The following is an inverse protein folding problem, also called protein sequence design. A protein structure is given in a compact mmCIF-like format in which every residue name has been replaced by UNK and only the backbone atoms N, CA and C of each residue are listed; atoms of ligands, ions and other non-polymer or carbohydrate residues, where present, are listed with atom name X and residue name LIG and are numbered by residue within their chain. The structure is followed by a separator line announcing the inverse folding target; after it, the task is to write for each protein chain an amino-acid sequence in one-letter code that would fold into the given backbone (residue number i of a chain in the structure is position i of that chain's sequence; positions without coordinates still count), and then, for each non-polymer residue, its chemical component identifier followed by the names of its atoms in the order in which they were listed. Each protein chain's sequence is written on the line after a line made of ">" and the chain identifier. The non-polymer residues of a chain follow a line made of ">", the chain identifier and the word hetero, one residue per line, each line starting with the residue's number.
data_IF_640951587020
#
_entry.id   IF_640951587020
#
_cell.length_a   1.000
_cell.length_b   1.000
_cell.length_c   1.000
_cell.angle_alpha   90.00
_cell.angle_beta   90.00
_cell.angle_gamma   90.00
#
_symmetry.space_group_name_H-M   'P 1'
#
loop_
_entity.id
_entity.type
_entity.pdbx_description
1 polymer ?
#
# COMPACT_ATOMS: atom_id res chain seq x y z
N UNK A 1 7.94 34.26 14.20
CA UNK A 1 8.93 33.19 14.38
C UNK A 1 9.10 32.43 12.73
N UNK A 2 10.72 32.20 12.70
CA UNK A 2 10.72 31.64 11.30
C UNK A 2 9.86 29.95 11.37
N UNK A 3 9.18 29.58 10.35
CA UNK A 3 8.64 28.36 10.08
C UNK A 3 9.67 27.58 10.24
N UNK A 4 9.51 25.99 10.53
CA UNK A 4 10.37 24.85 10.41
C UNK A 4 10.09 24.56 9.30
N UNK A 5 10.80 24.41 8.51
CA UNK A 5 10.67 23.65 6.60
C UNK A 5 11.07 21.68 6.74
N UNK A 6 10.09 21.36 6.16
CA UNK A 6 9.61 19.77 6.05
C UNK A 6 9.86 20.01 4.89
N UNK A 7 10.94 18.96 4.12
CA UNK A 7 10.77 18.35 2.64
C UNK A 7 10.27 16.96 2.99
N UNK A 8 9.63 16.39 1.63
CA UNK A 8 9.13 15.14 1.35
C UNK A 8 9.87 14.59 -0.25
N UNK A 9 10.71 14.14 0.00
CA UNK A 9 11.65 13.33 -1.06
C UNK A 9 11.13 12.51 -1.86
N UNK A 10 9.33 12.42 -2.32
CA UNK A 10 8.95 11.53 -3.02
C UNK A 10 8.21 12.20 -3.54
N UNK A 11 6.98 11.92 -4.58
CA UNK A 11 5.66 11.73 -5.36
C UNK A 11 4.79 11.91 -4.81
N UNK A 12 3.91 13.08 -4.95
CA UNK A 12 2.88 12.99 -4.42
C UNK A 12 1.27 12.94 -5.29
N UNK A 13 1.07 11.74 -5.35
CA UNK A 13 0.06 11.23 -6.57
C UNK A 13 -1.42 10.33 -5.56
N UNK A 14 -2.07 10.61 -6.45
CA UNK A 14 -3.79 9.63 -5.42
C UNK A 14 -3.48 8.51 -6.34
N UNK A 15 -2.54 8.40 -7.01
CA UNK A 15 -2.70 6.77 -7.83
C UNK A 15 -1.70 5.93 -6.73
N UNK A 16 -0.99 6.26 -6.13
CA UNK A 16 -0.09 5.16 -5.78
C UNK A 16 -0.38 4.89 -3.75
N UNK A 17 0.05 4.10 -3.22
CA UNK A 17 0.22 4.50 -1.69
C UNK A 17 1.43 5.37 -1.10
N UNK A 18 2.00 5.13 -1.69
CA UNK A 18 3.50 6.21 -1.41
C UNK A 18 2.65 7.73 -1.03
N UNK A 19 2.21 7.92 -2.68
CA UNK A 19 1.51 9.18 -3.42
C UNK A 19 0.57 9.91 -1.77
N UNK A 20 -0.21 8.52 -1.59
CA UNK A 20 -1.52 8.53 -0.38
C UNK A 20 -0.91 9.44 0.59
N UNK A 21 0.13 8.36 1.08
CA UNK A 21 0.93 8.53 2.15
C UNK A 21 1.57 10.10 1.92
N UNK A 22 2.10 10.69 1.26
CA UNK A 22 2.60 11.72 0.84
C UNK A 22 1.76 12.90 0.82
N UNK A 23 0.75 12.56 0.33
CA UNK A 23 -0.29 14.08 0.38
C UNK A 23 -1.17 14.11 2.03
N UNK A 24 -1.29 12.99 2.48
CA UNK A 24 -2.22 13.08 4.19
C UNK A 24 -1.01 13.54 4.94
N UNK A 25 0.47 13.61 4.81
CA UNK A 25 1.60 14.17 5.44
C UNK A 25 1.70 15.39 5.44
N UNK A 26 1.58 15.88 4.10
CA UNK A 26 1.60 17.46 3.36
C UNK A 26 0.52 17.96 4.08
N UNK A 27 -0.99 17.34 3.93
CA UNK A 27 -1.87 18.06 4.39
C UNK A 27 -1.76 18.63 6.28
N UNK A 28 -1.53 17.05 7.26
CA UNK A 28 -1.30 17.12 8.37
C UNK A 28 -0.14 18.44 8.97
N UNK A 29 1.13 17.78 8.08
CA UNK A 29 1.91 19.48 8.30
C UNK A 29 1.41 20.96 8.25
N UNK A 30 0.59 20.87 6.72
CA UNK A 30 0.28 22.34 6.81
C UNK A 30 -0.89 22.91 7.39
N UNK A 31 -1.62 21.85 8.55
CA UNK A 31 -2.30 22.28 8.94
C UNK A 31 -1.83 22.79 10.90
N UNK A 32 -0.52 22.08 10.78
CA UNK A 32 0.21 23.21 11.57
C UNK A 32 0.73 24.43 11.51
N UNK A 33 -0.06 25.10 11.67
CA UNK A 33 1.12 26.80 11.24
C UNK A 33 2.33 27.32 11.22
N UNK A 34 2.67 26.69 11.95
CA UNK A 34 4.39 26.75 11.93
C UNK A 34 5.29 25.83 11.15
N UNK A 35 4.32 25.07 10.52
CA UNK A 35 5.32 24.13 9.82
C UNK A 35 5.16 24.48 8.11
N UNK A 36 6.20 24.73 7.40
CA UNK A 36 6.34 24.44 5.77
C UNK A 36 6.49 23.96 5.03
N UNK A 37 5.86 23.21 4.29
CA UNK A 37 5.81 22.19 3.44
C UNK A 37 6.52 22.19 2.46
N UNK A 38 7.83 21.57 1.59
CA UNK A 38 8.43 21.58 0.23
C UNK A 38 8.43 20.48 0.05
N UNK A 39 8.25 20.28 -1.61
CA UNK A 39 8.74 18.73 -2.03
C UNK A 39 9.75 19.09 -3.42
N UNK A 40 10.42 17.61 -3.47
CA UNK A 40 11.27 17.49 -4.08
C UNK A 40 11.23 17.27 -5.83
N UNK A 41 9.67 16.82 -6.12
CA UNK A 41 9.30 17.13 -7.57
C UNK A 41 7.81 17.04 -7.41
N UNK A 42 7.27 17.75 -8.73
CA UNK A 42 6.58 18.18 -9.00
C UNK A 42 5.45 16.84 -8.58
N UNK A 43 4.22 17.27 -7.58
CA UNK A 43 3.34 16.65 -7.66
C UNK A 43 2.18 16.25 -8.60
N UNK A 44 1.18 15.56 -8.85
CA UNK A 44 0.18 15.35 -9.75
C UNK A 44 -1.02 16.16 -9.30
N UNK A 45 -1.13 17.39 -10.68
CA UNK A 45 -2.43 17.83 -10.24
C UNK A 45 -3.57 17.32 -11.23
N UNK A 46 -3.93 15.58 -11.79
CA UNK A 46 -4.97 15.13 -12.15
C UNK A 46 -6.01 15.84 -12.04
N UNK A 47 -7.06 15.73 -12.96
CA UNK A 47 -8.33 16.79 -12.45
C UNK A 47 -9.17 15.18 -11.04
N UNK A 48 -8.54 14.51 -10.88
CA UNK A 48 -8.91 13.19 -9.58
C UNK A 48 -8.26 13.55 -8.24
N UNK A 49 -7.83 14.21 -8.46
CA UNK A 49 -7.37 15.12 -7.32
C UNK A 49 -8.36 16.16 -6.29
N UNK A 50 -8.37 15.91 -4.71
CA UNK A 50 -8.88 16.90 -4.24
C UNK A 50 -8.73 18.49 -4.54
N UNK A 51 -10.07 18.88 -4.60
CA UNK A 51 -9.73 20.61 -4.90
C UNK A 51 -9.52 21.70 -3.95
N UNK A 52 -9.37 20.98 -2.52
CA UNK A 52 -8.54 21.79 -1.59
C UNK A 52 -7.66 21.20 -1.66
N UNK A 53 -7.06 20.12 -2.07
CA UNK A 53 -5.46 19.15 -2.00
C UNK A 53 -4.86 20.34 -3.42
N UNK A 54 -5.35 20.63 -3.92
CA UNK A 54 -4.63 21.20 -5.25
C UNK A 54 -4.91 22.76 -4.82
N UNK A 55 -5.44 23.35 -4.32
CA UNK A 55 -5.02 24.96 -4.17
C UNK A 55 -3.87 24.80 -2.88
N UNK A 56 -3.81 23.87 -1.61
CA UNK A 56 -2.71 23.46 -0.77
C UNK A 56 -1.64 23.51 -1.68
N UNK A 57 -1.41 22.44 -3.20
CA UNK A 57 -0.45 22.09 -3.79
C UNK A 57 0.45 23.45 -4.59
N UNK A 58 -0.56 24.38 -4.66
CA UNK A 58 0.27 25.65 -5.42
C UNK A 58 1.44 26.57 -4.37
N UNK A 59 0.62 26.74 -3.06
CA UNK A 59 1.44 27.21 -2.13
C UNK A 59 2.96 25.80 -2.23
N UNK A 60 2.80 25.11 -1.62
CA UNK A 60 4.29 23.97 -1.73
C UNK A 60 4.64 24.28 -2.66
N UNK A 61 4.56 24.60 -4.04
CA UNK A 61 5.48 24.19 -5.41
C UNK A 61 5.81 25.46 -5.22
N UNK A 62 4.95 26.79 -5.09
CA UNK A 62 5.68 27.94 -4.96
C UNK A 62 6.78 28.13 -4.35
N UNK A 63 6.82 27.35 -2.78
CA UNK A 63 8.03 27.14 -2.11
C UNK A 63 9.18 26.43 -2.41
N UNK A 64 8.80 24.84 -3.21
CA UNK A 64 9.59 24.29 -3.54
C UNK A 64 10.17 24.53 -5.05
N UNK A 65 9.93 25.80 -5.88
CA UNK A 65 10.37 25.83 -7.04
C UNK A 65 11.38 25.73 -7.42
N UNK A 66 12.21 26.69 -6.47
CA UNK A 66 13.49 27.29 -7.01
C UNK A 66 14.65 25.27 -6.83
N UNK A 67 13.94 24.61 -5.77
CA UNK A 67 14.69 23.20 -5.35
C UNK A 67 13.93 22.21 -6.45
N UNK A 68 12.91 22.45 -6.75
CA UNK A 68 12.36 21.28 -8.22
C UNK A 68 13.25 21.69 -9.05
N UNK A 69 13.85 23.19 -9.90
CA UNK A 69 14.17 23.49 -10.88
C UNK A 69 15.60 22.79 -10.93
N UNK A 70 16.40 23.01 -9.72
CA UNK A 70 17.59 22.55 -9.46
C UNK A 70 17.70 21.21 -10.08
N UNK A 71 16.65 20.22 -9.50
CA UNK A 71 16.84 18.67 -9.65
C UNK A 71 16.35 18.29 -11.05
N UNK A 72 15.75 19.26 -11.28
CA UNK A 72 15.33 18.85 -13.35
C UNK A 72 16.56 19.12 -13.68
N UNK A 73 17.27 20.35 -13.77
CA UNK A 73 18.33 20.69 -14.17
C UNK A 73 19.56 19.79 -14.31
N UNK A 74 19.90 19.24 -13.21
CA UNK A 74 21.04 18.17 -12.86
C UNK A 74 20.02 17.15 -11.85
N UNK A 75 19.46 15.80 -12.10
CA UNK A 75 19.27 15.41 -11.79
C UNK A 75 19.93 14.34 -10.62
N UNK A 76 21.30 14.42 -11.48
CA UNK A 76 21.86 13.43 -9.74
C UNK A 76 22.59 14.61 -9.03
N UNK A 77 22.38 15.83 -9.04
CA UNK A 77 22.90 16.86 -7.85
C UNK A 77 22.81 16.97 -6.59
N UNK A 78 23.48 16.85 -5.84
CA UNK A 78 23.68 16.48 -4.01
C UNK A 78 23.64 18.08 -3.40
N UNK A 79 22.14 18.04 -2.84
CA UNK A 79 22.08 19.45 -2.34
C UNK A 79 22.01 19.29 -0.53
N UNK A 80 22.20 20.72 -0.03
CA UNK A 80 21.83 21.04 1.16
C UNK A 80 20.92 21.80 1.05
N UNK A 81 20.07 21.43 1.70
CA UNK A 81 18.91 22.39 2.01
C UNK A 81 18.27 23.13 3.32
N UNK A 82 17.94 24.20 4.19
CA UNK A 82 17.77 25.12 5.19
C UNK A 82 16.17 23.94 5.54
N UNK A 83 16.03 23.12 4.95
CA UNK A 83 15.10 22.35 5.67
C UNK A 83 15.54 21.45 7.23
N UNK A 84 14.59 21.76 8.15
CA UNK A 84 14.85 21.24 9.60
C UNK A 84 14.58 19.77 9.15
N UNK A 85 13.89 18.99 8.38
CA UNK A 85 13.93 17.44 8.07
C UNK A 85 13.61 17.63 6.71
N UNK A 86 14.28 16.35 6.06
CA UNK A 86 14.04 15.99 4.89
C UNK A 86 13.40 14.48 5.05
N UNK A 87 12.18 14.17 4.62
CA UNK A 87 11.61 12.99 4.96
C UNK A 87 11.77 12.49 3.38
N UNK A 88 12.40 10.94 3.56
CA UNK A 88 12.67 10.07 2.49
C UNK A 88 12.20 8.54 2.15
N UNK A 89 11.79 8.14 1.32
CA UNK A 89 11.36 7.13 1.44
C UNK A 89 12.55 6.20 1.18
N UNK A 90 12.36 4.43 2.27
CA UNK A 90 13.06 3.07 2.25
C UNK A 90 12.27 1.77 1.84
N UNK A 91 12.51 1.50 0.74
CA UNK A 91 12.22 0.43 0.02
C UNK A 91 13.13 -0.60 0.35
N UNK A 92 13.22 -1.63 -0.51
CA UNK A 92 13.80 -3.05 -0.27
C UNK A 92 15.23 -2.63 -0.47
N UNK A 93 15.51 -1.40 -1.21
CA UNK A 93 16.63 -0.72 -1.59
C UNK A 93 16.36 0.27 -0.69
N UNK A 94 17.51 1.38 -0.25
CA UNK A 94 18.06 2.43 0.57
C UNK A 94 18.96 3.13 -0.73
N UNK A 95 18.00 4.41 -1.00
CA UNK A 95 18.36 5.22 -2.34
C UNK A 95 19.68 5.51 -1.77
N UNK A 96 20.51 6.39 -2.21
CA UNK A 96 21.52 7.23 -1.77
C UNK A 96 20.85 8.37 -1.71
N UNK A 97 20.80 9.25 -0.19
CA UNK A 97 20.47 10.34 -0.05
C UNK A 97 21.44 11.10 -1.01
N UNK A 98 20.75 12.58 -1.99
CA UNK A 98 20.99 13.75 -2.50
C UNK A 98 20.33 14.68 -1.97
N UNK A 99 19.47 15.16 -1.09
CA UNK A 99 19.18 16.05 -0.26
C UNK A 99 18.77 15.73 0.98
N UNK A 100 20.12 17.07 1.77
CA UNK A 100 20.38 16.84 3.31
C UNK A 100 19.80 18.45 3.71
N UNK A 101 18.86 17.68 4.88
CA UNK A 101 18.75 18.75 6.09
C UNK A 101 19.36 18.66 7.01
N UNK A 102 19.09 19.71 8.05
CA UNK A 102 19.24 19.35 9.42
C UNK A 102 19.09 17.88 10.41
N UNK A 103 17.80 17.19 9.81
CA UNK A 103 17.52 15.89 9.95
C UNK A 103 17.20 15.21 8.58
N UNK A 104 17.64 14.11 8.84
CA UNK A 104 16.83 12.74 7.64
C UNK A 104 15.97 12.18 8.38
N UNK A 105 15.02 11.76 7.94
CA UNK A 105 13.93 11.20 8.56
C UNK A 105 13.23 10.04 7.60
N UNK A 106 13.76 8.55 7.48
CA UNK A 106 13.09 7.39 6.29
C UNK A 106 11.93 7.31 6.86
N UNK A 107 11.11 6.75 5.67
CA UNK A 107 9.60 6.30 5.80
C UNK A 107 9.76 5.05 5.10
N UNK A 108 9.52 4.02 5.86
CA UNK A 108 10.17 2.77 5.46
C UNK A 108 8.71 1.37 5.34
N UNK A 109 8.68 1.23 3.87
CA UNK A 109 8.06 0.27 3.60
C UNK A 109 8.97 -0.61 2.67
N UNK A 110 9.53 -1.75 3.32
CA UNK A 110 10.33 -2.90 2.88
C UNK A 110 9.88 -4.32 2.81
N UNK A 111 9.80 -5.09 2.22
CA UNK A 111 9.72 -6.55 1.51
C UNK A 111 10.41 -7.34 2.16
N UNK A 112 11.57 -7.47 2.57
CA UNK A 112 12.34 -8.54 2.47
C UNK A 112 12.70 -8.84 4.47
N UNK A 113 12.86 -9.62 4.93
CA UNK A 113 13.25 -10.12 6.55
C UNK A 113 14.81 -10.14 6.56
N UNK A 114 15.71 -10.03 5.98
CA UNK A 114 17.17 -10.10 5.99
C UNK A 114 17.68 -8.33 5.55
N UNK A 115 18.42 -7.98 6.52
CA UNK A 115 19.18 -6.90 6.53
C UNK A 115 21.12 -7.17 6.94
N UNK A 116 21.25 -6.53 5.16
CA UNK A 116 22.72 -7.30 5.02
C UNK A 116 23.54 -5.28 5.02
N UNK A 117 24.79 -5.75 5.22
CA UNK A 117 25.61 -4.39 5.56
C UNK A 117 25.49 -3.46 4.77
N UNK A 118 25.12 -3.37 3.26
CA UNK A 118 25.15 -2.02 2.48
C UNK A 118 23.57 -1.70 2.72
N UNK A 119 22.43 -2.22 3.28
CA UNK A 119 21.08 -1.99 3.42
C UNK A 119 21.26 -1.08 5.20
N UNK A 120 22.14 -1.32 5.81
CA UNK A 120 22.75 -1.12 7.26
C UNK A 120 23.33 0.14 6.88
N UNK A 121 24.27 0.45 6.56
CA UNK A 121 25.07 1.25 6.27
C UNK A 121 23.85 2.57 5.48
N UNK A 122 23.26 2.55 4.65
CA UNK A 122 21.87 2.83 4.29
C UNK A 122 21.22 4.30 5.13
N UNK A 123 20.63 2.84 5.97
CA UNK A 123 19.68 2.91 7.04
C UNK A 123 20.60 4.23 8.21
N UNK A 124 21.66 3.46 8.55
CA UNK A 124 22.61 4.68 9.51
C UNK A 124 22.68 6.30 9.42
N UNK A 125 22.61 6.43 7.98
CA UNK A 125 21.89 8.30 7.20
C UNK A 125 20.73 8.50 7.98
N UNK A 126 20.10 7.97 8.93
CA UNK A 126 18.63 8.30 8.89
C UNK A 126 18.84 9.08 10.28
N UNK A 127 18.25 9.91 11.14
CA UNK A 127 18.17 10.17 12.75
C UNK A 127 17.04 9.35 12.82
N UNK A 128 16.10 9.14 12.55
CA UNK A 128 14.69 8.50 12.42
C UNK A 128 14.04 7.63 11.76
N UNK A 129 13.74 6.54 11.43
CA UNK A 129 13.47 5.63 10.95
C UNK A 129 11.53 5.37 11.44
N UNK A 130 10.80 5.81 10.18
CA UNK A 130 9.53 5.44 10.32
C UNK A 130 8.94 3.91 9.76
N UNK A 131 8.61 3.27 10.77
CA UNK A 131 7.98 1.78 9.76
C UNK A 131 6.54 1.90 9.89
N UNK A 132 6.12 1.35 8.83
CA UNK A 132 4.33 0.81 8.55
C UNK A 132 4.27 0.25 9.39
N UNK A 133 4.90 -1.05 9.80
CA UNK A 133 4.17 -2.06 10.53
C UNK A 133 5.60 -2.75 11.79
N UNK A 134 4.61 -3.34 12.89
CA UNK A 134 5.67 -3.84 13.56
C UNK A 134 6.07 -4.89 13.09
N UNK A 135 6.25 -5.40 11.73
CA UNK A 135 7.04 -6.65 11.20
C UNK A 135 8.14 -5.99 10.51
N UNK A 136 8.40 -4.24 10.13
CA UNK A 136 9.57 -3.76 9.39
C UNK A 136 9.81 -3.38 11.19
N UNK A 137 9.52 -3.09 11.85
CA UNK A 137 10.26 -1.98 13.38
C UNK A 137 11.15 -3.43 13.55
N UNK A 138 10.34 -4.69 13.86
CA UNK A 138 10.95 -5.54 14.51
C UNK A 138 12.17 -6.49 13.84
N UNK A 139 12.50 -6.10 12.05
CA UNK A 139 13.56 -6.38 11.51
C UNK A 139 14.28 -5.48 12.08
N UNK A 140 14.42 -4.40 11.58
CA UNK A 140 15.11 -3.46 12.31
C UNK A 140 16.01 -3.46 13.38
N UNK A 141 15.19 -3.60 14.86
CA UNK A 141 15.58 -3.88 15.92
C UNK A 141 16.50 -4.75 16.04
N UNK A 142 16.40 -6.05 15.77
CA UNK A 142 16.75 -7.12 15.69
C UNK A 142 18.26 -7.23 14.90
N UNK A 143 18.47 -6.52 13.75
CA UNK A 143 19.68 -6.41 13.83
C UNK A 143 20.22 -5.01 14.25
N UNK A 144 20.02 -4.47 14.89
CA UNK A 144 20.32 -3.34 15.94
C UNK A 144 20.32 -1.95 15.42
N UNK A 145 19.36 -1.54 14.47
CA UNK A 145 18.76 -0.14 14.36
C UNK A 145 17.51 -0.05 15.15
N UNK A 146 17.78 0.73 16.37
CA UNK A 146 17.08 0.92 17.19
C UNK A 146 16.11 2.37 17.26
N UNK A 147 16.74 3.02 16.08
CA UNK A 147 16.09 4.22 15.80
C UNK A 147 14.88 3.97 15.10
N UNK A 148 14.29 3.05 14.98
CA UNK A 148 12.89 2.63 13.86
C UNK A 148 11.91 2.91 15.11
N UNK A 149 10.88 3.62 14.69
CA UNK A 149 9.47 3.88 15.32
C UNK A 149 8.29 3.24 14.69
N UNK A 150 7.56 2.71 14.85
CA UNK A 150 6.44 2.59 14.21
C UNK A 150 4.90 3.16 14.03
N UNK A 151 4.33 3.38 12.82
CA UNK A 151 3.53 4.38 13.19
C UNK A 151 2.44 3.48 11.49
N UNK A 152 1.31 3.07 12.05
CA UNK A 152 0.72 2.43 11.13
C UNK A 152 0.18 3.72 9.79
N UNK A 153 -0.15 3.28 8.96
CA UNK A 153 -0.23 4.06 7.54
C UNK A 153 -1.97 4.37 7.96
N UNK A 154 -2.61 5.08 7.61
CA UNK A 154 -4.24 5.37 7.85
C UNK A 154 -5.30 5.14 6.48
N UNK A 155 -6.23 5.21 7.05
CA UNK A 155 -7.63 5.34 5.72
C UNK A 155 -8.05 6.55 6.21
N UNK A 156 -8.67 7.23 4.85
CA UNK A 156 -10.00 8.24 4.89
C UNK A 156 -11.01 7.65 5.03
N UNK A 157 -11.75 7.61 6.27
CA UNK A 157 -13.29 7.23 6.84
C UNK A 157 -14.21 8.20 6.00
N UNK A 158 -13.67 9.64 5.63
CA UNK A 158 -15.05 10.30 4.64
C UNK A 158 -15.23 10.14 3.22
N UNK A 159 -14.25 8.56 2.64
CA UNK A 159 -14.42 8.24 1.71
C UNK A 159 -14.42 6.61 1.53
N UNK A 160 -13.79 5.95 2.67
CA UNK A 160 -13.76 4.64 2.91
C UNK A 160 -14.73 4.19 3.60
N UNK A 161 -15.82 4.08 4.19
CA UNK A 161 -16.75 3.98 5.18
C UNK A 161 -17.83 3.05 4.98
N UNK A 162 -18.23 2.03 5.31
CA UNK A 162 -19.52 1.01 5.48
C UNK A 162 -20.75 1.66 5.36
N UNK A 163 -21.56 2.97 5.11
CA UNK A 163 -22.07 3.31 4.17
C UNK A 163 -22.90 2.65 3.07
N UNK A 164 -23.19 2.10 2.83
CA UNK A 164 -24.13 1.42 1.98
C UNK A 164 -24.86 2.36 0.48
N UNK A 165 -24.21 1.66 -0.47
CA UNK A 165 -24.13 2.41 -2.08
C UNK A 165 -24.91 1.39 -2.76
N UNK A 166 -25.84 1.85 -4.14
CA UNK A 166 -26.88 0.91 -4.82
C UNK A 166 -25.70 -0.31 -5.35
N UNK A 167 -26.53 -1.66 -5.42
CA UNK A 167 -24.94 -2.67 -6.06
C UNK A 167 -25.71 -2.59 -7.72
N UNK A 168 -24.73 -2.18 -8.63
CA UNK A 168 -25.16 -2.42 -9.82
C UNK A 168 -25.13 -3.71 -10.47
N UNK A 169 -23.63 -4.39 -9.74
CA UNK A 169 -23.48 -5.99 -10.15
C UNK A 169 -24.15 -6.87 -9.75
N UNK A 170 -25.53 -6.95 -10.28
CA UNK A 170 -26.47 -8.07 -10.12
C UNK A 170 -25.55 -9.94 -10.83
N UNK A 171 -24.79 -10.33 -9.37
CA UNK A 171 -23.91 -11.29 -9.73
C UNK A 171 -24.58 -12.32 -8.38
N UNK A 172 -24.62 -13.59 -8.21
CA UNK A 172 -24.41 -14.48 -7.13
C UNK A 172 -23.46 -14.19 -5.75
N UNK A 173 -22.32 -14.20 -5.95
CA UNK A 173 -20.73 -13.84 -5.60
C UNK A 173 -19.84 -12.47 -6.42
N UNK A 174 -19.57 -11.46 -5.71
CA UNK A 174 -18.79 -10.92 -6.39
C UNK A 174 -17.78 -10.80 -5.39
N UNK A 175 -16.31 -11.31 -5.87
CA UNK A 175 -14.74 -11.20 -5.26
C UNK A 175 -13.91 -10.04 -5.74
N UNK A 176 -13.63 -9.11 -4.42
CA UNK A 176 -12.61 -8.16 -5.25
C UNK A 176 -11.42 -8.28 -4.94
N UNK A 177 -10.22 -8.43 -5.96
CA UNK A 177 -8.81 -8.13 -5.33
C UNK A 177 -8.28 -6.73 -6.23
N UNK A 178 -7.27 -6.27 -4.84
CA UNK A 178 -6.87 -5.45 -5.61
C UNK A 178 -5.43 -4.83 -5.40
N UNK A 179 -4.29 -4.03 -5.92
CA UNK A 179 -3.55 -3.49 -5.96
C UNK A 179 -2.12 -4.27 -7.10
N UNK A 180 -1.25 -3.34 -6.86
CA UNK A 180 0.00 -3.62 -7.84
C UNK A 180 -0.28 -5.46 -8.17
N UNK A 181 0.00 -5.45 -9.60
CA UNK A 181 0.45 -6.94 -10.13
C UNK A 181 1.53 -7.27 -9.83
N UNK A 182 1.81 -7.91 -8.85
CA UNK A 182 3.47 -8.58 -8.68
C UNK A 182 3.56 -10.18 -7.60
N UNK A 183 4.46 -10.61 -8.05
CA UNK A 183 3.96 -11.98 -7.38
C UNK A 183 3.98 -11.75 -5.69
N UNK A 184 4.45 -11.09 -4.98
CA UNK A 184 4.51 -10.40 -4.02
C UNK A 184 3.44 -10.67 -3.57
N UNK A 185 2.27 -10.06 -4.04
CA UNK A 185 1.01 -9.64 -3.29
C UNK A 185 -0.12 -10.84 -4.02
N UNK A 186 0.40 -12.07 -4.12
CA UNK A 186 -0.30 -12.94 -4.60
C UNK A 186 -1.50 -13.43 -5.56
N UNK A 187 -1.56 -12.37 -6.18
CA UNK A 187 -3.05 -12.51 -7.22
C UNK A 187 -2.90 -13.51 -8.30
N UNK A 188 -1.63 -14.44 -8.37
CA UNK A 188 -1.47 -15.80 -9.29
C UNK A 188 -2.23 -16.46 -8.41
N UNK A 189 -2.45 -16.58 -6.59
CA UNK A 189 -3.40 -17.54 -6.05
C UNK A 189 -4.38 -17.47 -5.86
N UNK A 190 -4.87 -15.67 -6.13
CA UNK A 190 -6.64 -15.64 -6.18
C UNK A 190 -6.79 -15.79 -7.57
N UNK A 191 -6.29 -16.07 -9.15
CA UNK A 191 -6.53 -16.42 -10.12
C UNK A 191 -6.81 -17.81 -9.98
N UNK A 192 -6.13 -18.76 -9.44
CA UNK A 192 -6.12 -20.30 -9.36
C UNK A 192 -7.63 -20.79 -8.28
N UNK A 193 -8.06 -19.78 -7.14
CA UNK A 193 -8.64 -20.23 -6.31
C UNK A 193 -10.18 -19.95 -7.31
N UNK A 194 -9.82 -18.63 -7.68
CA UNK A 194 -11.54 -18.21 -8.71
C UNK A 194 -11.61 -19.25 -9.84
N UNK A 195 -10.68 -19.86 -10.21
CA UNK A 195 -10.97 -21.08 -11.47
C UNK A 195 -11.57 -21.98 -10.77
N UNK A 196 -10.80 -22.61 -9.65
CA UNK A 196 -11.95 -23.51 -8.69
C UNK A 196 -13.02 -23.44 -8.40
N UNK A 197 -13.35 -22.01 -7.96
CA UNK A 197 -14.54 -21.75 -6.94
C UNK A 197 -15.25 -21.44 -8.03
N UNK A 198 -15.40 -20.85 -9.75
CA UNK A 198 -16.12 -20.49 -10.33
C UNK A 198 -16.85 -21.91 -11.39
N UNK A 199 -16.13 -23.30 -10.89
CA UNK A 199 -16.72 -24.48 -10.71
C UNK A 199 -17.92 -24.74 -10.18
N UNK A 200 -18.50 -24.10 -8.52
CA UNK A 200 -19.13 -24.14 -7.68
C UNK A 200 -20.25 -23.04 -8.14
N UNK A 201 -19.61 -21.94 -8.39
CA UNK A 201 -20.32 -20.48 -8.37
C UNK A 201 -20.06 -20.22 -10.13
N UNK A 202 -20.58 -20.61 -10.87
CA UNK A 202 -20.42 -20.12 -12.52
C UNK A 202 -20.47 -18.45 -13.13
N UNK A 203 -21.36 -17.82 -12.23
CA UNK A 203 -22.33 -16.72 -12.75
C UNK A 203 -21.22 -15.75 -11.32
N UNK A 204 -19.74 -16.04 -10.75
CA UNK A 204 -19.50 -15.51 -9.85
C UNK A 204 -18.53 -14.19 -10.84
N UNK A 205 -18.28 -12.98 -10.31
CA UNK A 205 -17.57 -12.20 -10.53
C UNK A 205 -15.76 -11.91 -9.89
N UNK A 206 -15.00 -11.85 -10.71
CA UNK A 206 -13.70 -11.50 -9.91
C UNK A 206 -13.39 -10.29 -10.30
N UNK A 207 -13.41 -9.21 -9.76
CA UNK A 207 -12.94 -7.46 -10.02
C UNK A 207 -11.67 -7.61 -9.76
N UNK A 208 -11.07 -7.48 -10.75
CA UNK A 208 -9.26 -7.10 -10.80
C UNK A 208 -9.07 -6.05 -10.44
N UNK A 209 -9.11 -5.36 -9.66
CA UNK A 209 -8.88 -3.83 -9.78
C UNK A 209 -6.77 -3.67 -9.76
N UNK A 210 -5.94 -4.15 -10.86
CA UNK A 210 -4.72 -4.71 -10.56
C UNK A 210 -4.27 -3.53 -11.77
N UNK A 211 -3.12 -2.90 -11.60
CA UNK A 211 -2.45 -2.22 -12.49
C UNK A 211 -1.21 -1.88 -12.05
N UNK A 212 -0.10 -1.60 -13.08
CA UNK A 212 1.16 -1.11 -12.97
C UNK A 212 1.36 -0.11 -13.74
N UNK A 213 1.96 1.12 -12.74
CA UNK A 213 2.28 2.60 -13.57
C UNK A 213 3.44 2.29 -14.04
N UNK A 214 4.21 2.21 -14.89
CA UNK A 214 5.42 2.11 -15.91
C UNK A 214 5.65 0.75 -15.56
N UNK A 215 4.61 0.18 -15.64
CA UNK A 215 5.38 -1.83 -15.05
C UNK A 215 6.24 -2.17 -14.31
N UNK A 216 6.07 -1.67 -13.09
CA UNK A 216 7.14 -1.69 -12.24
C UNK A 216 6.85 -2.98 -11.45
N UNK A 217 7.79 -3.73 -11.99
CA UNK A 217 7.36 -5.10 -10.96
C UNK A 217 6.40 -6.37 -11.40
N UNK A 218 5.73 -6.01 -12.88
CA UNK A 218 4.93 -6.69 -13.53
C UNK A 218 5.22 -8.26 -13.85
N UNK A 219 6.80 -7.87 -14.31
CA UNK A 219 7.43 -8.84 -15.08
C UNK A 219 7.56 -10.18 -13.19
N UNK A 220 7.68 -10.00 -12.20
CA UNK A 220 7.99 -10.46 -10.97
C UNK A 220 6.42 -12.07 -11.20
N UNK A 221 5.22 -11.40 -11.75
CA UNK A 221 3.85 -12.60 -11.98
C UNK A 221 4.54 -14.02 -12.17
N UNK A 222 5.34 -13.57 -13.24
CA UNK A 222 5.62 -15.01 -14.51
C UNK A 222 7.00 -16.08 -13.69
N UNK A 223 6.89 -15.86 -12.46
CA UNK A 223 7.75 -16.42 -11.03
C UNK A 223 6.78 -17.98 -10.59
N UNK A 224 5.48 -17.09 -10.68
CA UNK A 224 4.45 -18.34 -9.85
C UNK A 224 3.99 -19.50 -10.95
N UNK A 225 3.50 -20.96 -10.53
CA UNK A 225 3.33 -21.69 -10.70
C UNK A 225 1.98 -22.02 -11.31
N UNK A 226 1.02 -20.53 -10.87
CA UNK A 226 -0.39 -20.74 -11.40
C UNK A 226 -0.59 -19.93 -12.37
N UNK A 227 0.24 -19.43 -12.76
CA UNK A 227 -0.26 -18.56 -14.14
C UNK A 227 0.82 -18.70 -14.86
N UNK A 228 0.41 -18.37 -16.22
CA UNK A 228 1.60 -18.34 -17.46
C UNK A 228 1.88 -17.02 -18.16
N UNK A 229 3.43 -16.88 -18.12
CA UNK A 229 3.85 -15.72 -18.26
C UNK A 229 3.20 -14.31 -16.97
N UNK A 230 3.48 -13.26 -17.86
CA UNK A 230 3.12 -11.70 -17.30
C UNK A 230 2.00 -11.23 -18.47
N UNK A 231 1.68 -10.12 -18.14
CA UNK A 231 0.70 -9.49 -18.86
C UNK A 231 1.82 -8.42 -19.83
N UNK A 232 1.43 -7.99 -21.12
CA UNK A 232 2.56 -7.42 -21.46
C UNK A 232 2.95 -5.45 -21.19
N UNK A 233 1.33 -4.99 -20.49
CA UNK A 233 1.79 -3.88 -19.69
C UNK A 233 0.56 -3.91 -18.24
N UNK A 234 0.83 -3.15 -17.56
CA UNK A 234 0.10 -2.42 -16.35
C UNK A 234 -1.36 -2.18 -17.03
N UNK A 235 -1.69 -1.90 -17.74
CA UNK A 235 -3.03 -1.31 -17.83
C UNK A 235 -4.24 -2.53 -17.82
N UNK A 236 -5.20 -1.86 -17.96
CA UNK A 236 -6.31 -2.80 -17.55
C UNK A 236 -6.68 -3.98 -18.71
N UNK A 237 -6.45 -3.57 -20.17
CA UNK A 237 -6.66 -4.16 -20.99
C UNK A 237 -5.68 -5.43 -21.27
N UNK A 238 -4.47 -4.87 -21.06
CA UNK A 238 -3.15 -6.19 -21.33
C UNK A 238 -3.73 -7.29 -20.05
N UNK A 239 -3.64 -6.61 -18.86
CA UNK A 239 -4.32 -7.29 -17.43
C UNK A 239 -5.61 -8.67 -17.98
N UNK A 240 -6.35 -7.50 -18.51
CA UNK A 240 -7.77 -8.88 -18.72
C UNK A 240 -7.65 -9.31 -20.17
N UNK A 241 -7.02 -9.11 -20.76
CA UNK A 241 -6.33 -10.37 -21.81
C UNK A 241 -5.28 -11.51 -21.24
N UNK A 242 -4.07 -10.95 -20.61
CA UNK A 242 -3.57 -12.09 -19.91
C UNK A 242 -4.46 -13.25 -19.14
N UNK A 243 -5.70 -12.37 -18.01
CA UNK A 243 -6.31 -13.26 -17.04
C UNK A 243 -7.78 -14.13 -17.98
N UNK A 244 -7.58 -14.10 -19.08
CA UNK A 244 -8.02 -14.86 -20.63
C UNK A 244 -7.15 -15.74 -20.81
N UNK A 245 -6.01 -15.35 -21.12
CA UNK A 245 -5.24 -16.66 -21.69
C UNK A 245 -5.07 -17.63 -20.37
N UNK A 246 -5.06 -17.14 -18.55
CA UNK A 246 -4.87 -18.03 -17.56
C UNK A 246 -6.70 -18.37 -17.71
N UNK A 247 -7.34 -18.93 -18.04
CA UNK A 247 -8.52 -19.38 -18.10
C UNK A 247 -9.19 -19.30 -17.68
N UNK A 248 -9.77 -17.76 -17.46
CA UNK A 248 -10.46 -17.01 -16.52
C UNK A 248 -12.00 -16.80 -18.01
N UNK A 249 -12.69 -16.68 -18.01
CA UNK A 249 -13.96 -16.51 -18.74
C UNK A 249 -14.21 -14.83 -18.53
N UNK A 250 -14.17 -14.65 -20.32
CA UNK A 250 -14.43 -13.13 -20.40
C UNK A 250 -16.07 -12.52 -19.19
N UNK A 251 -16.82 -13.37 -18.92
CA UNK A 251 -18.03 -13.41 -18.55
C UNK A 251 -18.02 -13.16 -17.45
N UNK A 252 -17.19 -13.44 -16.53
CA UNK A 252 -16.43 -13.53 -15.03
C UNK A 252 -15.31 -12.82 -14.72
N UNK A 253 -14.94 -11.42 -15.43
CA UNK A 253 -13.93 -10.74 -15.29
C UNK A 253 -14.83 -9.20 -15.08
N UNK A 254 -14.20 -8.61 -14.63
CA UNK A 254 -13.97 -6.51 -14.15
C UNK A 254 -13.16 -6.64 -14.05
N UNK A 255 -12.07 -5.99 -15.23
CA UNK A 255 -10.54 -5.14 -15.10
C UNK A 255 -10.85 -3.70 -15.25
N UNK A 256 -11.12 -3.25 -14.03
CA UNK A 256 -11.28 -1.25 -13.77
C UNK A 256 -9.36 -0.53 -14.63
N UNK A 257 -10.25 0.63 -14.73
CA UNK A 257 -8.49 1.21 -15.17
C UNK A 257 -7.97 1.49 -14.20
N UNK A 258 -6.69 2.04 -14.20
CA UNK A 258 -5.89 2.48 -12.72
C UNK A 258 -6.52 3.88 -12.50
N UNK A 259 -7.13 4.00 -11.11
CA UNK A 259 -8.16 5.61 -11.12
C UNK A 259 -7.31 5.66 -9.79
N UNK A 260 -7.79 6.89 -9.11
CA UNK A 260 -7.51 7.78 -7.94
C UNK A 260 -8.00 7.28 -7.19
N UNK A 261 -7.45 6.57 -5.82
CA UNK A 261 -8.12 6.37 -4.46
C UNK A 261 -9.52 6.83 -4.30
N UNK A 262 -9.70 7.78 -4.56
CA UNK A 262 -11.09 8.38 -4.54
C UNK A 262 -12.54 7.95 -4.67
N UNK A 263 -12.08 7.24 -6.46
CA UNK A 263 -12.96 6.34 -7.00
C UNK A 263 -12.84 4.72 -6.47
N UNK A 264 -12.32 4.31 -5.58
CA UNK A 264 -12.10 3.03 -5.40
C UNK A 264 -13.54 2.49 -4.15
N UNK A 265 -13.87 2.89 -3.15
CA UNK A 265 -14.95 2.50 -2.61
C UNK A 265 -16.36 2.20 -3.62
N UNK A 266 -16.08 3.05 -4.65
CA UNK A 266 -17.77 2.41 -5.29
C UNK A 266 -17.49 1.25 -6.27
N UNK A 267 -15.99 1.04 -6.42
CA UNK A 267 -16.00 -0.35 -6.77
C UNK A 267 -16.01 -1.65 -5.60
N UNK A 268 -15.23 -1.39 -4.92
CA UNK A 268 -14.83 -1.76 -3.37
C UNK A 268 -16.31 -2.51 -2.90
N UNK A 269 -17.28 -1.50 -2.81
CA UNK A 269 -18.61 -1.51 -2.33
C UNK A 269 -19.60 -2.87 -3.24
N UNK A 270 -18.96 -2.91 -4.71
CA UNK A 270 -20.03 -3.82 -4.97
C UNK A 270 -19.18 -5.23 -4.68
N UNK A 271 -18.26 -5.61 -4.04
CA UNK A 271 -17.97 -6.88 -3.46
C UNK A 271 -18.64 -7.19 -2.80
N UNK A 272 -18.86 -8.83 -2.51
CA UNK A 272 -19.67 -9.59 -0.96
C UNK A 272 -18.26 -10.04 -0.78
N UNK A 273 -16.95 -9.98 -1.14
CA UNK A 273 -15.87 -10.39 -0.20
C UNK A 273 -14.34 -9.63 -1.21
N UNK A 274 -13.43 -9.33 0.11
CA UNK A 274 -12.22 -8.54 -0.77
C UNK A 274 -11.26 -10.08 -0.67
N UNK A 275 -9.85 -9.48 -1.09
CA UNK A 275 -8.88 -10.73 -0.42
C UNK A 275 -7.80 -10.14 -1.49
N UNK A 276 -6.59 -10.37 -0.31
CA UNK A 276 -5.15 -10.07 -0.22
C UNK A 276 -4.04 -11.09 0.13
N UNK A 277 -3.62 -12.22 -0.88
CA UNK A 277 -3.06 -12.95 -0.60
C UNK A 277 -1.82 -12.24 -0.77
N UNK A 278 -1.33 -11.19 0.00
CA UNK A 278 0.57 -10.87 -0.09
C UNK A 278 1.07 -11.83 0.65
N UNK A 279 1.94 -12.40 -0.28
CA UNK A 279 3.32 -13.11 0.23
C UNK A 279 4.30 -12.24 1.12
N UNK A 280 4.14 -11.06 0.88
CA UNK A 280 4.65 -10.35 2.20
C UNK A 280 4.15 -8.88 1.72
N UNK A 281 4.14 -7.89 3.22
CA UNK A 281 3.75 -6.61 2.86
C UNK A 281 4.80 -6.22 3.97
N UNK A 282 5.06 -4.93 3.96
CA UNK A 282 6.06 -3.69 4.66
C UNK A 282 5.35 -3.55 5.42
N UNK A 283 4.33 -2.73 4.53
CA UNK A 283 3.02 -2.05 5.90
C UNK A 283 1.85 -3.26 5.90
N UNK A 284 0.70 -2.42 6.58
CA UNK A 284 -0.56 -2.67 6.50
C UNK A 284 -1.17 -3.63 5.35
N UNK A 285 -0.83 -2.68 4.19
CA UNK A 285 -1.82 -2.83 2.57
C UNK A 285 -2.90 -1.87 2.49
N UNK A 286 -2.76 -0.74 2.63
CA UNK A 286 -3.69 0.01 2.53
C UNK A 286 -5.50 0.13 1.65
N UNK A 287 -5.23 -1.28 0.80
CA UNK A 287 -6.21 -1.53 0.20
C UNK A 287 -7.21 -2.55 0.73
N UNK A 288 -6.47 -3.43 1.94
CA UNK A 288 -7.07 -4.07 2.83
C UNK A 288 -7.69 -3.25 3.67
N UNK A 289 -6.83 -2.16 4.34
CA UNK A 289 -7.97 -1.36 4.94
C UNK A 289 -8.30 -0.57 4.46
N UNK A 290 -8.66 -0.25 3.08
CA UNK A 290 -9.84 0.40 2.61
C UNK A 290 -11.04 -0.52 2.28
N UNK A 291 -11.06 -1.81 2.14
CA UNK A 291 -11.97 -2.74 1.66
C UNK A 291 -12.58 -2.99 3.22
N UNK A 292 -11.91 -3.29 4.51
CA UNK A 292 -12.20 -3.28 5.91
C UNK A 292 -12.81 -2.15 6.45
N UNK A 293 -12.54 -0.94 6.11
CA UNK A 293 -13.08 0.28 6.53
C UNK A 293 -14.54 0.38 5.71
N UNK A 294 -14.54 -0.27 4.36
CA UNK A 294 -15.60 0.04 3.54
C UNK A 294 -16.96 -1.11 4.66
N UNK A 295 -16.51 -2.40 5.24
CA UNK A 295 -17.73 -2.69 6.05
C UNK A 295 -17.65 -4.45 4.71
N UNK A 296 -16.28 -4.98 4.04
CA UNK A 296 -16.42 -6.03 2.57
C UNK A 296 -15.67 -6.84 4.16
N UNK A 297 -16.46 -7.62 3.79
CA UNK A 297 -15.86 -9.12 4.42
C UNK A 297 -14.01 -9.49 3.89
N UNK A 298 -13.01 -9.26 4.37
CA UNK A 298 -11.59 -9.53 3.81
C UNK A 298 -10.93 -10.64 4.64
N UNK A 299 -10.15 -11.04 3.32
CA UNK A 299 -9.62 -12.20 3.63
C UNK A 299 -8.02 -11.57 3.21
N UNK A 300 -7.42 -11.64 4.63
CA UNK A 300 -5.84 -11.74 4.13
C UNK A 300 -4.82 -12.60 4.93
N UNK A 301 -3.65 -12.33 3.86
CA UNK A 301 -2.77 -13.72 4.43
C UNK A 301 -2.03 -13.48 6.03
N UNK A 302 -2.28 -14.45 6.40
CA UNK A 302 -1.37 -13.95 8.01
C UNK A 302 0.10 -14.41 8.25
N UNK A 303 0.44 -13.23 7.49
CA UNK A 303 1.68 -12.82 7.17
C UNK A 303 2.85 -11.41 7.31
N UNK A 304 3.69 -11.06 7.80
CA UNK A 304 4.04 -9.89 7.76
C UNK A 304 3.49 -8.76 7.97
N UNK A 305 3.56 -7.55 7.51
CA UNK A 305 2.63 -6.66 8.17
C UNK A 305 1.38 -6.76 8.06
N UNK A 306 0.81 -7.84 7.59
CA UNK A 306 -0.95 -8.28 7.83
C UNK A 306 -1.35 -8.48 9.11
N UNK A 307 -0.19 -8.97 9.75
CA UNK A 307 -0.49 -9.28 11.18
C UNK A 307 -1.03 -8.49 12.14
N UNK A 308 -0.31 -7.43 11.77
CA UNK A 308 -1.00 -5.67 12.36
C UNK A 308 -2.58 -5.76 12.33
N UNK A 309 -2.58 -5.71 11.04
CA UNK A 309 -4.69 -5.86 11.15
C UNK A 309 -5.08 -7.28 11.94
N UNK A 310 -4.91 -8.15 11.63
CA UNK A 310 -5.23 -9.72 12.46
C UNK A 310 -5.45 -9.39 13.67
N UNK A 311 -4.34 -9.22 14.56
CA UNK A 311 -4.15 -8.56 16.00
C UNK A 311 -5.10 -7.70 16.36
N UNK A 312 -5.92 -7.12 15.02
CA UNK A 312 -6.85 -5.83 16.05
C UNK A 312 -8.58 -6.44 16.16
N UNK A 313 -8.28 -7.95 15.77
CA UNK A 313 -9.46 -8.70 16.06
C UNK A 313 -10.62 -7.86 15.24
N UNK A 314 -10.91 -8.20 14.38
CA UNK A 314 -12.21 -7.05 13.60
C UNK A 314 -12.76 -8.25 12.91
N UNK A 315 -14.14 -8.66 13.25
CA UNK A 315 -15.19 -9.37 12.84
C UNK A 315 -15.24 -9.97 11.49
N UNK A 316 -15.19 -8.56 10.87
CA UNK A 316 -15.04 -9.50 9.50
C UNK A 316 -13.91 -9.46 8.52
N UNK A 317 -12.79 -9.83 9.10
CA UNK A 317 -11.49 -9.89 8.95
C UNK A 317 -11.21 -11.48 8.65
N UNK A 318 -10.96 -11.79 7.55
CA UNK A 318 -10.21 -13.29 7.87
C UNK A 318 -8.99 -14.03 7.64
N UNK A 319 -8.22 -14.62 8.46
CA UNK A 319 -6.65 -14.73 8.48
C UNK A 319 -6.91 -15.91 7.11
N UNK A 320 -5.72 -15.58 5.97
CA UNK A 320 -5.91 -16.94 5.43
C UNK A 320 -4.16 -17.33 5.25
N UNK A 321 -4.06 -19.03 5.37
CA UNK A 321 -2.35 -18.99 5.32
C UNK A 321 -1.90 -18.17 6.04
N UNK A 322 -0.74 -19.59 6.84
CA UNK A 322 0.30 -19.00 8.03
C UNK A 322 1.52 -20.13 7.39
N UNK A 323 1.15 -21.13 6.63
CA UNK A 323 1.85 -22.15 6.11
C UNK A 323 2.97 -22.07 5.85
N UNK A 324 4.20 -22.15 6.08
CA UNK A 324 5.26 -22.22 5.09
C UNK A 324 5.85 -21.14 4.73
N UNK A 325 7.01 -20.39 5.39
CA UNK A 325 7.72 -19.19 5.00
C UNK A 325 8.77 -19.90 3.93
N UNK A 326 8.23 -19.55 2.63
CA UNK A 326 8.76 -19.60 1.17
C UNK A 326 9.97 -18.73 1.11
N UNK A 327 10.68 -19.14 0.51
CA UNK A 327 11.91 -18.05 -0.28
C UNK A 327 11.00 -17.30 -0.96
N UNK A 328 11.70 -16.47 -0.86
CA UNK A 328 11.45 -15.33 -2.48
C UNK A 328 12.08 -16.13 -3.40
N UNK A 329 10.90 -16.35 -4.90
CA UNK A 329 11.66 -17.25 -5.79
C UNK A 329 12.67 -16.79 -6.28
N UNK A 330 13.92 -17.27 -6.66
CA UNK A 330 15.51 -17.28 -7.58
C UNK A 330 15.36 -16.09 -8.42
N UNK A 331 14.18 -16.14 -9.50
CA UNK A 331 14.05 -15.41 -10.13
C UNK A 331 13.85 -13.78 -9.97
N UNK A 332 13.13 -13.63 -8.67
CA UNK A 332 12.85 -12.59 -8.74
C UNK A 332 13.77 -11.64 -7.27
N UNK A 333 14.57 -12.64 -6.79
CA UNK A 333 15.42 -12.08 -5.91
C UNK A 333 16.04 -10.62 -6.03
N UNK A 334 16.21 -10.30 -6.96
CA UNK A 334 17.30 -8.95 -7.46
C UNK A 334 16.28 -7.87 -6.80
N UNK A 335 14.90 -8.27 -7.11
CA UNK A 335 13.61 -7.13 -7.44
C UNK A 335 13.89 -6.66 -5.58
N UNK A 336 14.03 -7.56 -4.64
CA UNK A 336 13.98 -7.49 -3.29
C UNK A 336 14.83 -7.88 -2.20
N UNK A 337 15.94 -7.17 -2.98
CA UNK A 337 17.69 -7.01 -2.06
C UNK A 337 18.10 -8.41 -2.37
N UNK A 338 18.19 -9.09 -3.27
CA UNK A 338 19.16 -9.96 -3.89
C UNK A 338 18.68 -11.65 -3.06
N UNK A 339 19.86 -12.18 -3.19
CA UNK A 339 19.50 -13.88 -2.11
C UNK A 339 19.23 -13.81 -1.12
N UNK A 340 19.29 -13.14 -0.44
CA UNK A 340 19.08 -12.74 1.05
C UNK A 340 17.88 -11.95 1.50
N UNK A 341 16.97 -11.94 0.53
CA UNK A 341 15.47 -11.36 0.53
C UNK A 341 14.57 -11.84 1.34
N UNK A 342 15.03 -13.16 1.58
CA UNK A 342 14.26 -14.01 2.63
C UNK A 342 12.82 -14.66 2.93
N UNK A 343 11.93 -14.75 3.73
CA UNK A 343 11.45 -15.50 3.89
C UNK A 343 9.55 -14.77 3.19
N UNK A 344 9.00 -15.64 3.06
CA UNK A 344 7.69 -15.05 2.80
C UNK A 344 6.64 -15.79 2.57
N UNK A 345 5.24 -15.24 3.01
CA UNK A 345 4.15 -16.21 3.33
C UNK A 345 3.57 -17.33 1.65
N UNK A 346 2.93 -18.18 2.09
CA UNK A 346 2.29 -18.26 0.92
C UNK A 346 0.65 -19.08 1.30
N UNK A 347 -0.33 -18.89 0.81
CA UNK A 347 -1.54 -18.89 0.67
C UNK A 347 -1.93 -20.33 0.08
N UNK A 348 -3.22 -21.22 0.76
CA UNK A 348 -2.81 -22.38 -0.20
C UNK A 348 -4.92 -22.18 -0.95
N UNK A 349 -4.98 -22.34 -2.51
CA UNK A 349 -6.01 -21.60 -3.23
C UNK A 349 -7.49 -22.30 -2.52
N UNK A 350 -7.02 -23.36 -2.16
CA UNK A 350 -8.32 -24.50 -1.70
C UNK A 350 -8.81 -23.87 -0.49
N UNK A 351 -7.72 -23.29 0.38
CA UNK A 351 -8.18 -22.34 1.66
C UNK A 351 -8.92 -20.90 1.58
N UNK A 352 -8.67 -20.65 0.47
CA UNK A 352 -9.69 -19.60 -0.10
C UNK A 352 -10.96 -20.03 -0.76
N UNK A 353 -11.04 -20.70 -2.02
CA UNK A 353 -12.34 -21.70 -2.28
C UNK A 353 -12.87 -22.43 -1.02
N UNK A 354 -12.33 -22.78 -0.36
CA UNK A 354 -13.50 -23.24 1.22
C UNK A 354 -14.22 -21.83 1.88
N UNK A 355 -13.15 -20.71 2.04
CA UNK A 355 -13.49 -20.01 2.56
C UNK A 355 -14.62 -18.90 1.85
N UNK A 356 -14.97 -18.66 0.34
CA UNK A 356 -15.39 -18.42 -0.30
C UNK A 356 -16.85 -18.78 -0.31
N UNK A 357 -16.89 -20.38 -0.26
CA UNK A 357 -18.21 -21.02 0.02
C UNK A 357 -19.14 -20.95 1.06
N UNK A 358 -17.74 -21.12 1.67
CA UNK A 358 -19.15 -20.05 3.26
C UNK A 358 -19.00 -18.64 3.41
N UNK A 359 -18.55 -17.96 2.58
CA UNK A 359 -18.84 -16.50 2.88
C UNK A 359 -20.21 -16.35 1.88
N UNK A 360 -20.17 -17.28 0.29
CA UNK A 360 -21.24 -16.99 -0.61
C UNK A 360 -22.84 -17.82 0.23
N UNK A 361 -22.47 -18.76 1.31
CA UNK A 361 -23.88 -19.15 1.91
C UNK A 361 -24.62 -18.62 2.65
N UNK A 362 -23.29 -17.50 3.70
CA UNK A 362 -23.54 -17.23 4.75
C UNK A 362 -23.27 -15.45 4.61
N UNK A 363 -23.71 -15.18 3.09
CA UNK A 363 -23.71 -13.65 2.79
C UNK A 363 -24.22 -12.32 3.93
N UNK A 364 -25.26 -12.65 4.12
CA UNK A 364 -25.99 -11.71 5.06
C UNK A 364 -25.23 -11.36 6.21
N UNK A 365 -24.62 -12.49 7.13
CA UNK A 365 -24.16 -12.20 8.22
C UNK A 365 -22.89 -12.00 7.94
N UNK A 366 -22.14 -12.22 7.24
CA UNK A 366 -20.84 -11.79 6.81
C UNK A 366 -20.68 -9.74 6.54
N UNK A 367 -22.23 -9.72 5.83
CA UNK A 367 -22.00 -7.76 5.63
C UNK A 367 -22.96 -7.29 7.11
N UNK A 368 -23.19 -8.12 8.02
CA UNK A 368 -23.90 -7.10 9.16
C UNK A 368 -22.38 -7.23 10.08
N UNK A 369 -21.74 -8.19 10.38
CA UNK A 369 -20.07 -8.31 10.51
C UNK A 369 -19.24 -7.03 10.07
N UNK A 370 -19.17 -7.02 8.37
CA UNK A 370 -18.62 -5.89 8.07
C UNK A 370 -19.30 -4.44 8.48
N UNK A 371 -20.37 -4.13 8.51
CA UNK A 371 -20.86 -2.77 8.74
C UNK A 371 -20.54 -2.56 10.55
N UNK A 372 -20.21 -3.57 11.39
CA UNK A 372 -20.11 -3.36 12.51
C UNK A 372 -18.44 -3.72 12.79
N UNK A 373 -17.65 -4.15 12.37
CA UNK A 373 -15.96 -4.17 12.20
C UNK A 373 -15.67 -2.85 11.40
N UNK A 374 -16.36 -2.47 11.30
CA UNK A 374 -15.68 -1.43 9.75
C UNK A 374 -15.57 -0.40 11.40
N UNK A 375 -16.11 -0.24 12.22
CA UNK A 375 -15.82 1.24 13.06
C UNK A 375 -14.63 0.90 13.77
N UNK A 376 -14.02 -0.38 13.49
CA UNK A 376 -12.44 -0.92 14.13
C UNK A 376 -11.20 0.40 13.64
N UNK A 377 -11.72 0.46 12.05
CA UNK A 377 -10.97 1.31 11.53
C UNK A 377 -11.13 2.86 11.45
N UNK A 378 -12.25 3.60 12.55
CA UNK A 378 -11.55 4.86 12.96
C UNK A 378 -10.40 4.78 13.75
N UNK A 379 -9.86 4.17 14.43
CA UNK A 379 -8.48 4.46 14.82
C UNK A 379 -7.17 4.49 14.29
N UNK A 380 -7.78 3.74 12.84
CA UNK A 380 -6.62 3.75 12.39
C UNK A 380 -7.12 4.83 11.05
N UNK A 381 -7.47 6.07 11.18
CA UNK A 381 -7.99 6.92 10.09
C UNK A 381 -6.13 7.89 10.10
N UNK A 382 -6.18 8.49 8.94
CA UNK A 382 -4.76 9.10 8.39
C UNK A 382 -4.53 10.04 9.64
N UNK A 383 -5.78 10.98 9.77
CA UNK A 383 -5.37 11.89 10.82
C UNK A 383 -5.02 11.58 12.15
N UNK A 384 -5.34 10.14 12.50
CA UNK A 384 -4.51 9.55 14.18
C UNK A 384 -2.98 9.19 13.35
N UNK A 385 -2.90 8.61 12.36
CA UNK A 385 -1.21 8.19 12.05
C UNK A 385 -0.40 9.10 11.75
N UNK A 386 -1.18 10.74 11.10
CA UNK A 386 -0.54 11.87 11.01
C UNK A 386 0.01 12.45 12.45
N UNK A 387 -1.51 12.49 13.09
CA UNK A 387 -0.76 13.38 14.17
C UNK A 387 -0.06 12.69 15.41
N UNK A 388 -0.03 11.36 15.79
CA UNK A 388 1.13 10.34 16.05
C UNK A 388 2.76 10.46 15.48
N UNK A 389 2.63 10.42 14.09
CA UNK A 389 3.64 11.13 13.40
C UNK A 389 4.30 12.16 13.95
N UNK A 390 3.81 13.35 13.91
CA UNK A 390 4.33 14.71 13.76
C UNK A 390 4.49 14.86 15.79
N UNK A 391 3.49 14.39 16.69
CA UNK A 391 3.76 14.14 18.03
C UNK A 391 5.17 13.27 18.14
N UNK A 392 5.47 12.27 17.33
CA UNK A 392 6.70 11.80 17.22
C UNK A 392 8.18 12.75 16.94
N UNK A 393 8.05 13.22 15.97
CA UNK A 393 8.89 14.70 15.57
C UNK A 393 9.09 15.22 16.41
N UNK A 394 7.96 15.88 17.35
CA UNK A 394 8.22 17.14 18.38
C UNK A 394 8.94 16.34 19.48
N UNK A 395 8.58 15.45 19.70
CA UNK A 395 8.98 14.72 21.16
C UNK A 395 10.50 14.15 21.07
N UNK A 396 11.12 13.73 19.61
CA UNK A 396 12.43 13.55 19.48
C UNK A 396 13.10 14.81 19.40
N UNK A 397 12.32 15.98 19.30
CA UNK A 397 12.88 17.46 19.18
C UNK A 397 13.81 17.86 17.93
N UNK A 398 12.55 17.05 16.87
CA UNK A 398 13.28 16.84 15.10
C UNK A 398 12.20 18.30 14.91
N UNK A 399 11.51 18.67 15.27
CA UNK A 399 10.86 20.35 14.75
C UNK A 399 9.98 21.14 16.37
N UNK A 400 9.52 21.65 15.92
CA UNK A 400 8.87 22.36 16.82
C UNK A 400 7.74 22.00 17.19
N UNK A 401 7.08 21.89 18.52
CA UNK A 401 5.38 22.29 18.24
C UNK A 401 4.63 22.69 18.43
#
# INVERSE_FOLDING_TARGET
>A
MAKDQILIDWPLTPYTGWGSYGIQLAQALIARNQIRVVVSCKADRSPHCDPIWLLQLDKIEEFSKQLINQIIEEPNIVLKTNSKIAMGPIGNLVPPLRIYAEHQVGVAFFERSSVNEEFKQGLAKYSLIITGSNWNQKILTNNGINHAEMIHQGVDRSKFNSIPIPRILNRPFVIFAGGKLEARKGQDIVIEAFKRFNKYCPNSILIACWGNIGNVGLHTIAASKYVTDSPKNGDAKSIFKWLIKNDIAQSNLMVPEIMANSHLPNIMKQADVAVFTSRCEGGTNLMAMETLACGIPTLISANTGHLDLIEMGMAHLIAVGSEGIGKVPALITADYGGDEAGEWGETNPDELVECWLRLWKEKEVWREKGVTGAKHMDTMSWQNSMNKLIELLERKGLCKP
#
